data_IF_136159617856
#
_entry.id   IF_136159617856
#
_cell.length_a   1.000
_cell.length_b   1.000
_cell.length_c   1.000
_cell.angle_alpha   90.00
_cell.angle_beta   90.00
_cell.angle_gamma   90.00
#
_symmetry.space_group_name_H-M   'P 1'
#
loop_
_entity.id
_entity.type
_entity.pdbx_description
1 polymer ?
#
# COMPACT_ATOMS: atom_id res chain seq x y z
N UNK A 1 39.61 19.14 14.07
CA UNK A 1 40.38 17.42 13.58
C UNK A 1 39.50 16.84 13.79
N UNK A 2 39.43 15.72 13.12
CA UNK A 2 38.55 14.59 13.35
C UNK A 2 38.70 13.39 14.03
N UNK A 3 38.36 12.96 15.36
CA UNK A 3 38.31 11.45 15.75
C UNK A 3 37.80 10.51 15.10
N UNK A 4 38.07 10.35 14.09
CA UNK A 4 37.46 8.76 13.68
C UNK A 4 36.95 7.73 15.16
N UNK A 5 35.62 7.48 15.16
CA UNK A 5 35.22 6.30 16.31
C UNK A 5 35.17 5.07 15.14
N UNK A 6 36.01 4.11 15.42
CA UNK A 6 35.61 2.63 14.80
C UNK A 6 34.45 1.89 15.62
N UNK A 7 33.46 1.98 14.53
CA UNK A 7 32.28 1.13 15.15
C UNK A 7 32.43 -0.15 14.35
N UNK A 8 32.49 -1.23 14.98
CA UNK A 8 32.53 -2.56 14.48
C UNK A 8 31.19 -2.93 13.50
N UNK A 9 30.98 -3.80 12.56
CA UNK A 9 29.34 -3.70 12.34
C UNK A 9 29.55 -5.09 12.43
N UNK A 10 28.00 -5.39 13.23
CA UNK A 10 27.24 -6.43 13.59
C UNK A 10 26.54 -6.70 11.65
N UNK A 11 26.50 -7.77 11.57
CA UNK A 11 25.25 -8.45 10.17
C UNK A 11 24.44 -9.40 11.02
N UNK A 12 23.32 -8.94 11.16
CA UNK A 12 22.49 -9.90 11.78
C UNK A 12 21.86 -10.76 10.23
N UNK A 13 22.35 -11.94 10.26
CA UNK A 13 21.46 -13.04 9.57
C UNK A 13 20.81 -14.35 10.52
N UNK A 14 19.40 -13.97 10.41
CA UNK A 14 18.67 -14.59 10.16
C UNK A 14 18.98 -16.11 9.93
N UNK A 15 19.71 -16.97 10.29
CA UNK A 15 20.18 -18.46 10.06
C UNK A 15 18.82 -19.39 9.96
N UNK A 16 18.36 -19.47 9.09
CA UNK A 16 17.45 -20.87 9.06
C UNK A 16 17.83 -21.66 9.44
N UNK A 17 17.09 -22.73 10.01
CA UNK A 17 17.29 -24.42 10.56
C UNK A 17 18.96 -24.86 9.13
N UNK A 18 19.64 -26.02 9.29
CA UNK A 18 20.91 -25.97 8.59
C UNK A 18 22.03 -25.35 8.29
N UNK A 19 22.32 -23.71 8.81
CA UNK A 19 23.65 -23.07 8.83
C UNK A 19 24.07 -22.80 10.35
N UNK A 20 25.40 -23.38 9.78
CA UNK A 20 26.20 -23.23 10.81
C UNK A 20 27.28 -22.14 10.61
N UNK A 21 28.08 -20.83 11.61
CA UNK A 21 28.82 -19.70 11.54
C UNK A 21 30.36 -20.77 11.64
N UNK A 22 31.11 -20.83 10.72
CA UNK A 22 32.70 -20.89 11.42
C UNK A 22 33.42 -19.80 11.94
N UNK A 23 34.77 -20.43 12.49
CA UNK A 23 35.68 -19.44 12.78
C UNK A 23 36.42 -18.52 11.57
N UNK A 24 36.01 -17.79 11.64
CA UNK A 24 36.11 -16.85 10.65
C UNK A 24 35.37 -16.14 9.83
N UNK A 25 34.07 -16.14 10.07
CA UNK A 25 32.86 -15.14 9.66
C UNK A 25 32.22 -16.14 8.28
N UNK A 26 32.71 -17.20 7.56
CA UNK A 26 32.33 -17.80 6.63
C UNK A 26 30.77 -18.85 7.00
N UNK A 27 30.33 -18.93 6.44
CA UNK A 27 28.48 -19.44 6.01
C UNK A 27 28.55 -20.79 5.62
N UNK A 28 28.53 -22.01 6.53
CA UNK A 28 28.37 -23.06 5.56
C UNK A 28 27.13 -24.09 5.55
N UNK A 29 26.45 -24.18 4.31
CA UNK A 29 25.36 -24.80 4.28
C UNK A 29 25.65 -26.75 4.18
N UNK A 30 24.90 -27.07 4.72
CA UNK A 30 25.41 -28.68 4.60
C UNK A 30 24.35 -29.39 3.24
N UNK A 31 23.63 -29.05 2.78
CA UNK A 31 22.48 -29.14 2.21
C UNK A 31 22.24 -28.89 0.33
N UNK A 32 22.42 -29.74 -0.70
CA UNK A 32 22.47 -29.33 -1.92
C UNK A 32 21.59 -28.77 -2.48
N UNK A 33 20.95 -27.50 -1.81
CA UNK A 33 19.59 -27.08 -2.66
C UNK A 33 19.95 -25.57 -2.68
N UNK A 34 19.89 -24.99 -4.09
CA UNK A 34 20.29 -23.32 -3.91
C UNK A 34 18.82 -22.85 -2.91
N UNK A 35 19.87 -21.96 -1.94
CA UNK A 35 18.97 -21.23 -1.02
C UNK A 35 18.97 -19.90 -1.44
N UNK A 36 18.43 -19.32 -1.93
CA UNK A 36 18.52 -17.62 -1.98
C UNK A 36 18.80 -17.00 -0.32
N UNK A 37 20.01 -16.08 -0.09
CA UNK A 37 20.09 -15.27 0.84
C UNK A 37 20.26 -13.64 0.45
N UNK A 38 19.79 -12.88 0.87
CA UNK A 38 20.04 -11.46 0.58
C UNK A 38 20.70 -10.93 1.70
N UNK A 39 21.85 -10.33 1.02
CA UNK A 39 23.06 -9.29 1.95
C UNK A 39 22.70 -7.63 1.36
N UNK A 40 22.49 -7.15 2.67
CA UNK A 40 22.67 -5.69 2.68
C UNK A 40 24.06 -4.45 2.63
N UNK A 41 24.61 -4.60 2.08
CA UNK A 41 25.90 -3.43 1.91
C UNK A 41 25.20 -2.38 1.80
N UNK A 42 25.81 -1.54 2.31
CA UNK A 42 25.69 0.16 2.15
C UNK A 42 24.64 0.65 1.27
N UNK A 43 23.35 0.31 1.53
CA UNK A 43 21.75 0.40 1.37
C UNK A 43 21.65 -0.30 -0.20
N UNK A 44 22.84 -0.93 -0.64
CA UNK A 44 22.39 -1.99 -1.91
C UNK A 44 21.85 -2.94 -1.40
N UNK A 45 20.64 -3.51 -1.72
CA UNK A 45 20.20 -5.24 -1.44
C UNK A 45 20.74 -6.01 -2.70
N UNK A 46 21.55 -7.20 -2.45
CA UNK A 46 21.96 -8.01 -3.55
C UNK A 46 21.81 -9.37 -2.47
N UNK A 47 20.70 -10.12 -4.22
CA UNK A 47 20.50 -11.62 -3.69
C UNK A 47 21.89 -12.36 -4.34
N UNK A 48 22.36 -13.18 -3.18
CA UNK A 48 23.17 -13.82 -3.16
C UNK A 48 22.42 -15.58 -3.63
N UNK A 49 22.95 -16.25 -4.58
CA UNK A 49 22.88 -17.56 -4.45
C UNK A 49 23.94 -18.79 -4.02
N UNK A 50 24.00 -19.31 -3.12
CA UNK A 50 24.54 -20.41 -3.18
C UNK A 50 24.68 -21.63 -4.21
N UNK A 51 25.69 -22.00 -5.10
CA UNK A 51 25.32 -23.37 -5.94
C UNK A 51 26.11 -24.21 -5.44
N UNK A 52 25.27 -25.66 -5.94
CA UNK A 52 26.12 -26.90 -6.05
C UNK A 52 27.13 -27.33 -4.86
N UNK A 53 27.99 -26.75 -5.21
CA UNK A 53 29.45 -26.25 -4.76
C UNK A 53 29.85 -25.37 -4.03
N UNK A 54 29.06 -24.94 -3.59
CA UNK A 54 28.99 -24.03 -2.17
C UNK A 54 29.55 -22.71 -1.92
N UNK A 55 29.87 -22.42 -3.36
CA UNK A 55 30.62 -21.10 -4.08
C UNK A 55 29.21 -20.08 -3.86
N UNK A 56 29.60 -18.56 -3.14
CA UNK A 56 28.75 -17.26 -3.50
C UNK A 56 28.26 -16.55 -4.77
N UNK A 57 27.51 -16.63 -5.47
CA UNK A 57 27.12 -15.66 -6.66
C UNK A 57 26.14 -14.75 -6.99
N UNK A 58 26.64 -13.73 -7.53
CA UNK A 58 25.94 -12.51 -7.12
C UNK A 58 24.56 -12.71 -8.07
N UNK A 59 23.37 -12.71 -7.69
CA UNK A 59 22.56 -13.07 -9.14
C UNK A 59 21.64 -11.37 -9.30
N UNK A 60 22.55 -10.94 -10.58
CA UNK A 60 21.79 -9.52 -10.85
C UNK A 60 20.75 -9.79 -11.36
N UNK A 61 19.61 -8.90 -11.50
CA UNK A 61 18.48 -9.26 -11.90
C UNK A 61 18.56 -9.40 -13.25
N UNK A 62 18.33 -10.75 -13.73
CA UNK A 62 18.48 -10.77 -15.27
C UNK A 62 19.75 -11.98 -15.89
N UNK A 63 18.94 -13.28 -15.24
CA UNK A 63 19.02 -14.42 -15.78
C UNK A 63 18.80 -15.71 -15.63
N UNK A 64 17.44 -16.02 -16.05
CA UNK A 64 16.80 -17.38 -16.14
C UNK A 64 15.31 -16.98 -15.75
N UNK A 65 14.88 -17.25 -17.43
CA UNK A 65 13.19 -17.39 -17.53
C UNK A 65 12.70 -18.29 -17.54
N UNK A 66 11.54 -18.61 -16.23
CA UNK A 66 10.75 -19.94 -16.16
C UNK A 66 10.21 -19.71 -17.79
N UNK A 67 10.69 -21.04 -18.33
CA UNK A 67 10.44 -21.16 -19.88
C UNK A 67 9.03 -20.99 -20.57
N UNK A 68 9.33 -20.21 -21.76
CA UNK A 68 8.46 -20.24 -22.62
C UNK A 68 9.42 -20.97 -24.04
N UNK A 69 9.65 -21.60 -24.87
CA UNK A 69 10.63 -22.02 -25.79
C UNK A 69 10.43 -21.10 -26.94
N UNK A 70 11.12 -20.84 -27.52
CA UNK A 70 11.69 -20.83 -28.50
C UNK A 70 13.03 -20.17 -29.06
N UNK A 71 13.65 -21.01 -30.04
CA UNK A 71 15.72 -21.27 -30.25
C UNK A 71 15.30 -19.35 -31.20
N UNK A 72 16.17 -18.32 -30.69
CA UNK A 72 16.75 -17.30 -30.87
C UNK A 72 18.47 -17.37 -30.18
N UNK A 73 19.22 -16.84 -31.54
CA UNK A 73 20.49 -17.23 -30.68
C UNK A 73 20.71 -15.25 -29.68
N UNK A 74 22.07 -15.71 -28.68
CA UNK A 74 22.01 -14.73 -27.73
C UNK A 74 23.34 -14.36 -28.33
N UNK A 75 22.93 -12.97 -28.62
CA UNK A 75 23.97 -11.85 -29.28
C UNK A 75 25.48 -11.67 -28.26
N UNK A 76 26.57 -11.31 -28.53
CA UNK A 76 27.77 -11.46 -27.42
C UNK A 76 27.99 -10.38 -26.75
N UNK A 77 27.99 -10.60 -25.37
CA UNK A 77 28.38 -9.56 -24.27
C UNK A 77 28.99 -8.29 -24.83
N UNK A 78 28.29 -7.38 -25.04
CA UNK A 78 28.54 -5.43 -25.00
C UNK A 78 27.25 -5.29 -24.48
N UNK A 79 27.43 -4.04 -23.31
CA UNK A 79 25.85 -3.41 -22.65
C UNK A 79 24.77 -4.27 -22.16
N UNK A 80 24.64 -5.10 -20.67
CA UNK A 80 23.61 -5.12 -20.36
C UNK A 80 22.58 -3.85 -19.81
N UNK A 81 21.13 -3.82 -20.46
CA UNK A 81 21.13 -2.93 -20.92
C UNK A 81 20.23 -2.28 -18.84
N UNK A 82 20.58 -1.54 -18.18
CA UNK A 82 20.62 -0.64 -17.27
C UNK A 82 18.61 -1.26 -17.48
N UNK A 83 18.21 -2.02 -16.94
CA UNK A 83 16.75 -2.04 -17.07
C UNK A 83 15.94 -1.29 -15.58
N UNK A 84 15.76 0.21 -15.83
CA UNK A 84 14.94 0.90 -15.40
C UNK A 84 13.77 0.25 -15.33
N UNK A 85 12.55 0.26 -13.48
CA UNK A 85 11.97 -0.36 -13.92
C UNK A 85 10.87 1.16 -14.36
N UNK A 86 9.70 0.82 -15.30
CA UNK A 86 8.87 1.34 -15.89
C UNK A 86 7.86 1.11 -15.78
N UNK A 87 6.71 2.34 -15.31
CA UNK A 87 5.24 1.82 -15.55
C UNK A 87 4.82 1.25 -16.88
N UNK A 88 4.16 0.01 -16.62
CA UNK A 88 3.29 -0.91 -17.54
C UNK A 88 1.91 -0.06 -17.68
N UNK A 89 1.08 -0.06 -18.72
CA UNK A 89 -0.24 -0.13 -19.38
C UNK A 89 -0.06 1.39 -19.42
N UNK A 90 -2.01 1.78 -18.47
CA UNK A 90 -1.71 3.11 -18.45
C UNK A 90 -1.29 4.08 -17.33
N UNK A 91 -0.49 2.90 -16.36
CA UNK A 91 0.48 4.07 -15.47
C UNK A 91 1.32 4.87 -16.02
N UNK A 92 1.90 4.21 -17.00
CA UNK A 92 2.91 5.29 -18.08
C UNK A 92 2.06 6.51 -18.27
N UNK A 93 0.98 6.33 -19.29
CA UNK A 93 0.12 7.69 -20.05
C UNK A 93 0.27 8.58 -18.47
N UNK A 94 -0.55 7.57 -17.67
CA UNK A 94 -1.21 8.49 -16.58
C UNK A 94 0.39 9.65 -15.92
N UNK A 95 1.50 8.70 -15.86
CA UNK A 95 2.82 9.42 -15.13
C UNK A 95 3.28 10.92 -16.06
N UNK A 96 3.05 10.69 -17.40
CA UNK A 96 3.44 11.42 -18.01
C UNK A 96 2.82 12.91 -18.05
N UNK A 97 1.04 12.58 -17.83
CA UNK A 97 0.33 13.43 -18.01
C UNK A 97 0.60 14.33 -16.26
N UNK A 98 0.85 13.78 -15.27
CA UNK A 98 1.55 14.07 -13.44
C UNK A 98 2.92 14.43 -13.72
N UNK A 99 3.61 14.40 -14.51
CA UNK A 99 4.61 14.86 -14.81
C UNK A 99 4.50 16.50 -15.39
N UNK A 100 3.96 16.24 -16.40
CA UNK A 100 3.33 17.74 -16.48
C UNK A 100 2.77 18.99 -15.59
N UNK A 101 1.88 18.54 -14.66
CA UNK A 101 1.10 18.95 -13.60
C UNK A 101 2.45 19.33 -12.63
N UNK A 102 3.23 18.15 -12.41
CA UNK A 102 4.61 18.65 -11.30
C UNK A 102 5.28 19.48 -11.57
N UNK A 103 5.22 19.82 -13.06
CA UNK A 103 6.84 20.70 -13.58
C UNK A 103 5.77 22.27 -13.70
N UNK A 104 4.12 22.25 -13.20
CA UNK A 104 3.84 23.46 -13.29
C UNK A 104 4.00 24.33 -11.62
N UNK A 105 3.47 23.22 -10.77
CA UNK A 105 3.62 23.62 -9.78
C UNK A 105 5.34 23.51 -9.09
N UNK A 106 5.69 22.85 -9.26
CA UNK A 106 7.72 23.44 -9.39
C UNK A 106 7.49 24.39 -9.49
N UNK A 107 7.36 25.34 -11.17
CA UNK A 107 8.12 26.85 -11.45
C UNK A 107 7.09 27.42 -10.12
N UNK A 108 5.80 26.94 -9.69
CA UNK A 108 5.41 27.73 -8.84
C UNK A 108 5.87 28.09 -7.48
N UNK A 109 6.33 27.45 -6.86
CA UNK A 109 7.57 27.11 -5.76
C UNK A 109 8.73 27.46 -5.59
N UNK A 110 9.39 27.65 -7.22
CA UNK A 110 10.85 27.22 -6.91
C UNK A 110 11.44 28.56 -6.78
N UNK A 111 10.93 29.56 -7.19
CA UNK A 111 11.18 31.11 -6.60
C UNK A 111 10.76 31.64 -5.20
N UNK A 112 10.27 30.53 -4.45
CA UNK A 112 9.53 31.16 -2.57
C UNK A 112 9.77 29.88 -1.76
N UNK A 113 11.42 30.04 -1.20
CA UNK A 113 12.13 29.36 -0.10
C UNK A 113 11.08 28.67 1.18
N UNK A 114 9.45 30.09 1.21
CA UNK A 114 8.93 30.69 2.39
C UNK A 114 7.33 29.58 1.96
N UNK A 115 7.33 29.27 0.74
CA UNK A 115 6.25 27.87 0.16
C UNK A 115 6.08 27.59 1.42
N UNK A 116 4.27 27.28 1.70
CA UNK A 116 4.33 25.69 2.55
C UNK A 116 5.07 24.72 2.14
N UNK A 117 5.12 23.78 0.97
CA UNK A 117 5.02 22.81 0.31
C UNK A 117 6.76 23.10 0.70
N UNK A 118 7.72 23.89 0.01
CA UNK A 118 9.21 23.91 0.71
C UNK A 118 9.06 23.96 1.96
N UNK A 119 8.66 24.54 2.25
CA UNK A 119 8.59 24.24 3.83
C UNK A 119 8.55 22.73 4.80
N UNK A 120 7.34 21.89 3.94
CA UNK A 120 7.12 20.50 4.17
C UNK A 120 8.22 19.61 3.66
N UNK A 121 8.24 20.22 2.56
CA UNK A 121 9.85 19.31 1.82
C UNK A 121 10.78 19.40 2.90
N UNK A 122 11.16 20.49 3.27
CA UNK A 122 12.65 20.43 4.37
C UNK A 122 12.24 20.07 5.82
N UNK A 123 10.81 19.99 6.02
CA UNK A 123 10.54 19.75 7.51
C UNK A 123 10.19 17.61 7.81
N UNK A 124 10.55 17.36 9.26
CA UNK A 124 10.53 16.47 9.50
C UNK A 124 8.96 16.52 10.94
N UNK A 125 8.29 15.59 10.45
CA UNK A 125 7.22 15.90 11.62
C UNK A 125 7.40 14.72 12.60
N UNK A 126 7.25 15.80 13.93
CA UNK A 126 7.32 15.67 15.11
C UNK A 126 6.81 13.96 16.02
N UNK A 127 5.58 14.06 15.15
CA UNK A 127 4.56 12.66 15.46
C UNK A 127 4.59 12.22 13.94
N UNK A 128 4.56 10.66 13.57
CA UNK A 128 3.78 10.07 12.52
C UNK A 128 2.17 10.07 12.80
N UNK A 129 1.01 10.18 11.83
CA UNK A 129 0.02 9.84 12.22
C UNK A 129 -0.43 8.29 12.34
N UNK A 130 -1.16 7.65 13.07
CA UNK A 130 -1.52 6.53 13.14
C UNK A 130 -3.18 6.20 13.49
N UNK A 131 -3.66 7.43 12.72
CA UNK A 131 -4.85 7.72 12.76
C UNK A 131 -5.79 6.57 11.38
N UNK A 132 -5.08 6.24 10.72
CA UNK A 132 -5.86 5.08 8.91
C UNK A 132 -5.45 4.14 10.07
N UNK A 133 -3.62 3.41 10.47
CA UNK A 133 -3.41 1.93 10.19
C UNK A 133 -4.87 1.83 11.93
N UNK A 134 -4.94 2.31 12.75
CA UNK A 134 -5.41 2.06 13.94
C UNK A 134 -7.27 2.16 13.69
N UNK A 135 -7.64 2.91 12.94
CA UNK A 135 -9.20 3.32 12.23
C UNK A 135 -8.71 1.99 11.53
N UNK A 136 -8.44 1.27 10.78
CA UNK A 136 -8.53 0.13 10.22
C UNK A 136 -8.44 -1.16 10.91
N UNK A 137 -7.61 -1.30 11.58
CA UNK A 137 -7.37 -2.39 12.38
C UNK A 137 -8.45 -2.24 13.58
N UNK A 138 -9.74 -2.95 12.98
CA UNK A 138 -10.41 -2.97 14.29
C UNK A 138 -9.93 -3.72 15.71
N UNK A 139 -10.44 -3.44 16.96
CA UNK A 139 -10.65 -4.47 18.22
C UNK A 139 -11.62 -4.79 18.23
N UNK A 140 -13.13 -4.95 17.60
CA UNK A 140 -14.10 -5.87 17.84
C UNK A 140 -14.30 -7.19 16.96
N UNK A 141 -12.91 -6.90 15.65
CA UNK A 141 -12.57 -8.15 14.56
C UNK A 141 -13.74 -7.81 13.26
N UNK A 142 -14.23 -6.77 13.42
CA UNK A 142 -15.48 -6.32 12.05
C UNK A 142 -14.46 -5.83 11.04
N UNK A 143 -14.91 -6.15 9.41
CA UNK A 143 -14.12 -5.17 9.06
C UNK A 143 -14.09 -3.68 8.82
N UNK A 144 -13.37 -2.72 8.89
CA UNK A 144 -12.79 -1.06 8.58
C UNK A 144 -13.39 -0.98 6.89
N UNK A 145 -15.08 -0.28 7.25
CA UNK A 145 -15.28 -0.06 5.66
C UNK A 145 -14.40 1.65 5.45
N UNK A 146 -13.86 1.67 4.33
CA UNK A 146 -13.20 2.71 3.40
C UNK A 146 -14.38 2.82 2.39
N UNK A 147 -15.09 3.87 2.25
CA UNK A 147 -15.74 4.09 1.20
C UNK A 147 -14.97 5.69 0.19
N UNK A 148 -14.35 5.19 -1.07
CA UNK A 148 -13.94 5.72 -2.22
C UNK A 148 -14.93 6.97 -2.92
N UNK A 149 -14.43 8.38 -2.75
CA UNK A 149 -15.02 9.41 -3.23
C UNK A 149 -14.58 9.80 -4.43
N UNK A 150 -15.66 9.49 -5.65
CA UNK A 150 -15.12 9.91 -7.16
C UNK A 150 -16.03 10.49 -7.96
N UNK A 151 -16.06 10.92 -8.74
CA UNK A 151 -17.32 11.32 -9.82
C UNK A 151 -17.30 10.42 -10.94
N UNK A 152 -16.18 9.63 -11.21
CA UNK A 152 -16.03 8.98 -12.88
C UNK A 152 -15.03 7.51 -11.91
N UNK A 153 -15.42 6.54 -12.78
CA UNK A 153 -14.27 5.45 -12.66
C UNK A 153 -14.04 4.99 -13.85
N UNK A 154 -13.00 4.67 -13.22
CA UNK A 154 -11.72 4.18 -14.65
C UNK A 154 -12.65 2.92 -15.27
N UNK A 155 -12.42 3.09 -16.89
CA UNK A 155 -12.61 2.38 -17.78
C UNK A 155 -12.41 0.69 -17.44
N UNK A 156 -13.29 -0.29 -18.01
CA UNK A 156 -12.88 -1.43 -17.88
C UNK A 156 -12.23 -2.18 -19.15
N UNK A 157 -11.75 -1.26 -19.92
CA UNK A 157 -10.77 -1.21 -21.49
C UNK A 157 -9.74 -0.02 -21.34
N UNK A 158 -8.42 -0.72 -21.97
CA UNK A 158 -7.59 0.22 -22.64
C UNK A 158 -8.28 1.47 -23.28
N UNK A 159 -9.25 1.11 -24.14
CA UNK A 159 -9.63 1.99 -25.13
C UNK A 159 -10.67 2.88 -25.00
N UNK A 160 -11.69 3.17 -23.80
CA UNK A 160 -12.63 3.71 -23.54
C UNK A 160 -12.39 4.43 -22.56
N UNK A 161 -13.28 5.40 -22.46
CA UNK A 161 -13.15 6.99 -21.83
C UNK A 161 -13.90 6.20 -19.94
N UNK A 162 -13.37 6.77 -19.37
CA UNK A 162 -13.90 6.80 -17.72
C UNK A 162 -15.19 7.17 -18.12
N UNK A 163 -16.03 6.35 -17.36
CA UNK A 163 -17.98 6.13 -16.68
C UNK A 163 -18.03 7.59 -15.22
N UNK A 164 -19.03 8.50 -16.05
CA UNK A 164 -19.21 9.29 -15.19
C UNK A 164 -20.16 8.47 -14.17
N UNK A 165 -19.79 8.54 -12.52
CA UNK A 165 -20.65 7.08 -11.86
C UNK A 165 -21.87 8.41 -10.73
N UNK A 166 -21.62 9.27 -11.23
CA UNK A 166 -22.48 10.46 -10.20
C UNK A 166 -21.96 12.02 -10.56
N UNK A 167 -22.99 12.96 -10.42
CA UNK A 167 -22.47 14.46 -10.56
C UNK A 167 -22.10 15.25 -9.27
N UNK A 168 -22.16 14.42 -8.30
CA UNK A 168 -22.00 14.73 -6.84
C UNK A 168 -21.06 16.54 -6.64
N UNK A 169 -22.17 17.58 -6.21
CA UNK A 169 -21.90 18.57 -6.82
C UNK A 169 -20.23 19.11 -5.81
N UNK A 170 -20.79 18.88 -4.14
CA UNK A 170 -19.96 18.79 -3.12
C UNK A 170 -19.62 17.62 -2.55
N UNK A 171 -18.07 17.55 -2.57
CA UNK A 171 -17.58 16.18 -1.84
C UNK A 171 -17.41 16.46 -0.53
N UNK A 172 -17.85 17.48 0.24
CA UNK A 172 -18.13 17.32 1.26
C UNK A 172 -19.08 17.05 2.05
N UNK A 173 -20.26 17.33 1.45
CA UNK A 173 -21.85 16.91 1.81
C UNK A 173 -21.80 15.33 1.92
N UNK A 174 -20.86 14.53 0.92
CA UNK A 174 -20.72 13.65 0.34
C UNK A 174 -20.36 12.80 1.77
N UNK A 175 -18.59 13.47 2.02
CA UNK A 175 -17.87 12.68 3.33
C UNK A 175 -18.41 13.10 4.51
N UNK A 176 -19.38 13.86 4.65
CA UNK A 176 -20.46 14.14 5.50
C UNK A 176 -21.45 12.63 6.40
N UNK A 177 -21.98 12.51 5.22
CA UNK A 177 -22.71 11.76 5.03
C UNK A 177 -21.89 10.30 5.52
N UNK A 178 -20.86 10.00 4.90
CA UNK A 178 -20.50 8.72 4.85
C UNK A 178 -19.71 8.67 6.15
N UNK A 179 -19.43 10.33 6.91
CA UNK A 179 -18.97 10.12 8.58
C UNK A 179 -20.21 9.64 8.88
N UNK A 180 -21.24 10.06 9.01
CA UNK A 180 -22.65 9.62 10.00
C UNK A 180 -23.08 8.30 9.67
N UNK A 181 -22.69 7.81 8.48
CA UNK A 181 -22.90 6.46 8.27
C UNK A 181 -21.83 5.65 8.81
N UNK A 182 -21.13 5.95 9.54
CA UNK A 182 -20.04 5.52 10.47
C UNK A 182 -18.87 4.56 9.62
N UNK A 183 -18.38 5.33 8.27
CA UNK A 183 -17.46 5.37 7.85
C UNK A 183 -15.72 5.24 8.35
N UNK A 184 -15.20 4.09 8.42
CA UNK A 184 -13.81 3.95 9.57
C UNK A 184 -12.81 5.10 8.85
N UNK A 185 -12.77 4.98 7.69
CA UNK A 185 -12.02 6.10 6.65
C UNK A 185 -12.44 6.47 5.70
N UNK A 186 -12.19 7.93 5.16
CA UNK A 186 -12.85 8.24 3.73
C UNK A 186 -11.63 8.60 2.48
N UNK A 187 -11.38 7.58 1.56
CA UNK A 187 -10.58 8.02 0.67
C UNK A 187 -11.21 8.85 -0.55
N UNK A 188 -10.68 9.92 -0.47
CA UNK A 188 -10.90 11.08 -1.57
C UNK A 188 -10.13 11.02 -2.62
N UNK A 189 -10.64 10.76 -4.26
CA UNK A 189 -9.83 10.87 -5.14
C UNK A 189 -9.37 12.51 -5.73
N UNK A 190 -7.96 13.01 -5.85
CA UNK A 190 -8.03 14.12 -6.33
C UNK A 190 -7.15 14.46 -7.90
N UNK A 191 -7.40 13.36 -8.81
CA UNK A 191 -7.17 13.31 -9.82
C UNK A 191 -8.12 13.72 -10.89
N UNK A 192 -7.78 15.29 -11.12
CA UNK A 192 -9.51 15.83 -11.86
C UNK A 192 -9.59 14.70 -13.66
N UNK A 193 -9.12 14.69 -14.09
CA UNK A 193 -8.97 13.75 -15.51
C UNK A 193 -9.69 12.68 -15.17
N UNK A 194 -9.06 11.62 -14.32
CA UNK A 194 -9.13 10.11 -14.04
C UNK A 194 -10.81 9.92 -13.55
N UNK A 195 -10.91 10.77 -12.07
CA UNK A 195 -11.76 10.12 -11.07
C UNK A 195 -12.81 11.75 -10.82
N UNK A 196 -12.23 12.91 -11.82
CA UNK A 196 -13.10 13.88 -11.53
C UNK A 196 -13.26 14.90 -10.58
N UNK A 197 -12.37 14.28 -9.24
CA UNK A 197 -12.21 15.31 -8.34
C UNK A 197 -11.19 16.01 -7.99
N UNK A 198 -10.60 17.30 -7.17
CA UNK A 198 -9.61 17.65 -7.59
C UNK A 198 -9.28 17.82 -6.03
N UNK A 199 -7.95 18.84 -6.06
CA UNK A 199 -7.17 19.07 -4.81
C UNK A 199 -7.62 20.38 -4.28
N UNK A 200 -8.84 21.08 -4.68
CA UNK A 200 -9.88 21.79 -4.08
C UNK A 200 -11.25 21.29 -3.41
N UNK A 201 -11.69 20.28 -3.93
CA UNK A 201 -13.01 19.29 -3.18
C UNK A 201 -11.72 18.80 -1.79
N UNK A 202 -10.57 18.05 -2.15
CA UNK A 202 -10.28 17.71 -0.45
C UNK A 202 -9.79 18.51 0.54
N UNK A 203 -9.32 20.16 -0.55
CA UNK A 203 -9.44 20.80 0.63
C UNK A 203 -10.59 21.80 1.25
N UNK A 204 -11.29 21.63 0.27
CA UNK A 204 -12.82 21.73 1.04
C UNK A 204 -13.10 21.41 2.27
N UNK A 205 -13.19 19.55 2.11
CA UNK A 205 -13.38 18.54 2.98
C UNK A 205 -12.28 18.35 3.90
N UNK A 206 -11.60 18.66 3.97
CA UNK A 206 -10.51 19.13 5.50
C UNK A 206 -10.63 19.85 5.86
N UNK A 207 -10.98 21.08 5.51
CA UNK A 207 -11.37 22.24 6.60
C UNK A 207 -12.22 22.76 6.72
N UNK A 208 -13.38 21.85 6.28
CA UNK A 208 -14.90 21.92 7.24
C UNK A 208 -14.85 20.46 8.07
N UNK A 209 -14.41 19.39 7.41
CA UNK A 209 -14.42 18.49 8.62
C UNK A 209 -13.71 18.48 10.19
N UNK A 210 -12.44 19.75 10.15
CA UNK A 210 -12.25 19.74 11.30
C UNK A 210 -13.07 20.56 12.09
N UNK A 211 -14.37 21.11 11.69
CA UNK A 211 -15.05 22.24 12.48
C UNK A 211 -16.23 21.63 12.87
N UNK A 212 -16.55 20.13 11.94
CA UNK A 212 -17.83 19.85 11.92
C UNK A 212 -17.43 19.05 13.85
N UNK A 213 -16.85 18.39 14.20
CA UNK A 213 -16.99 18.18 15.43
C UNK A 213 -16.61 16.56 15.24
N UNK A 214 -16.90 15.91 16.48
CA UNK A 214 -16.21 14.52 17.15
C UNK A 214 -17.45 14.08 16.38
N UNK A 215 -17.92 12.64 16.79
CA UNK A 215 -19.18 11.55 16.49
C UNK A 215 -19.46 11.05 17.94
N UNK A 216 -20.58 10.31 18.24
CA UNK A 216 -20.85 9.56 19.31
C UNK A 216 -19.82 8.44 18.48
N UNK A 217 -19.24 7.97 19.69
CA UNK A 217 -18.27 6.47 19.89
C UNK A 217 -17.23 6.68 19.11
N UNK A 218 -16.77 7.72 18.60
CA UNK A 218 -15.38 8.00 17.90
C UNK A 218 -14.57 9.53 18.69
N UNK A 219 -13.11 9.57 18.87
CA UNK A 219 -12.94 10.45 19.15
C UNK A 219 -12.67 11.50 18.21
N UNK A 220 -13.47 11.53 17.16
CA UNK A 220 -12.95 12.67 15.82
C UNK A 220 -13.92 12.40 14.75
N UNK A 221 -13.16 13.71 13.39
CA UNK A 221 -13.89 12.55 12.02
C UNK A 221 -12.58 11.60 11.79
N UNK A 222 -13.42 10.88 10.58
CA UNK A 222 -12.61 9.47 10.08
C UNK A 222 -11.49 10.31 9.25
N UNK A 223 -10.52 9.82 9.53
CA UNK A 223 -9.45 9.60 8.71
C UNK A 223 -9.59 9.67 7.12
N UNK A 224 -9.01 10.87 6.72
CA UNK A 224 -8.77 11.08 5.25
C UNK A 224 -7.74 10.65 4.43
N UNK A 225 -8.15 9.95 3.41
CA UNK A 225 -6.88 9.43 2.41
C UNK A 225 -6.91 10.14 1.46
N UNK A 226 -5.66 10.64 1.04
CA UNK A 226 -5.88 11.21 -0.83
C UNK A 226 -5.46 9.94 -1.57
N UNK A 227 -6.22 9.68 -2.29
CA UNK A 227 -6.30 8.99 -3.81
C UNK A 227 -5.61 10.00 -4.99
N UNK A 228 -4.30 9.34 -5.00
CA UNK A 228 -3.94 10.01 -6.22
C UNK A 228 -3.03 9.09 -7.04
N UNK A 229 -2.24 9.61 -8.38
CA UNK A 229 -1.35 9.30 -8.87
C UNK A 229 0.24 9.79 -8.39
N UNK A 230 0.38 9.70 -7.56
CA UNK A 230 1.81 10.00 -6.42
C UNK A 230 3.16 9.29 -6.64
N UNK A 231 4.08 9.95 -7.44
CA UNK A 231 5.55 9.35 -7.91
C UNK A 231 6.60 10.57 -7.44
N UNK A 232 6.22 11.89 -7.21
CA UNK A 232 7.20 12.48 -6.37
C UNK A 232 6.94 13.40 -4.60
N UNK A 233 8.19 13.46 -3.96
CA UNK A 233 7.98 14.05 -2.73
C UNK A 233 6.73 15.18 -2.55
N UNK A 234 6.74 16.13 -3.81
CA UNK A 234 6.32 17.16 -3.63
C UNK A 234 4.55 16.92 -3.45
N UNK A 235 4.13 15.89 -4.76
CA UNK A 235 2.87 15.66 -3.93
C UNK A 235 2.59 15.26 -2.78
N UNK A 236 3.56 14.36 -1.89
CA UNK A 236 3.54 14.48 0.00
C UNK A 236 3.28 15.49 0.11
N UNK A 237 4.48 16.84 -0.31
CA UNK A 237 4.11 17.44 0.65
C UNK A 237 2.86 18.27 0.37
N UNK A 238 2.15 18.48 -0.56
CA UNK A 238 0.67 18.65 -1.08
C UNK A 238 -0.29 18.02 -0.12
N UNK A 239 -0.75 16.98 -0.27
CA UNK A 239 -1.10 16.12 0.82
C UNK A 239 -1.20 16.41 2.26
N UNK A 240 -0.03 16.59 2.82
CA UNK A 240 0.14 16.79 3.88
C UNK A 240 -0.03 18.58 4.23
N UNK A 241 0.33 19.20 3.63
CA UNK A 241 -0.64 20.66 3.61
C UNK A 241 -2.00 20.81 3.94
N UNK A 242 -2.31 19.78 2.82
CA UNK A 242 -3.89 19.99 2.27
C UNK A 242 -4.81 19.47 3.54
N UNK A 243 -4.14 18.42 4.50
CA UNK A 243 -4.84 17.84 5.68
C UNK A 243 -4.57 16.44 6.03
N UNK A 244 -4.23 15.93 4.77
CA UNK A 244 -4.21 14.58 4.54
C UNK A 244 -3.68 13.31 5.69
N UNK A 245 -4.21 12.33 5.88
CA UNK A 245 -4.07 11.64 7.21
C UNK A 245 -2.97 10.34 6.36
N UNK A 246 -3.35 9.85 5.30
CA UNK A 246 -2.82 9.23 4.62
C UNK A 246 -2.66 9.50 2.77
N UNK A 247 -1.61 8.81 2.20
CA UNK A 247 -1.99 8.68 0.84
C UNK A 247 -1.79 7.27 0.14
N UNK A 248 -2.17 7.52 -0.88
CA UNK A 248 -2.19 5.60 -1.64
C UNK A 248 -1.05 6.08 -2.98
N UNK A 249 0.15 5.19 -2.67
CA UNK A 249 1.35 4.89 -3.16
C UNK A 249 0.94 3.36 -4.02
N UNK A 250 0.68 3.63 -5.46
CA UNK A 250 0.63 2.71 -6.27
C UNK A 250 2.02 2.23 -6.64
N UNK A 251 2.49 0.74 -6.24
CA UNK A 251 3.29 0.28 -6.33
C UNK A 251 4.27 0.18 -7.71
N UNK A 252 3.19 0.05 -8.75
CA UNK A 252 4.13 -0.10 -9.99
C UNK A 252 4.41 1.17 -10.55
N UNK A 253 3.76 2.14 -10.14
CA UNK A 253 4.07 3.36 -10.60
C UNK A 253 5.41 4.33 -9.79
N UNK A 254 5.67 3.93 -8.23
CA UNK A 254 6.07 4.23 -7.44
C UNK A 254 7.54 3.75 -7.97
N UNK A 255 7.79 2.20 -8.04
CA UNK A 255 9.34 1.80 -8.06
C UNK A 255 10.04 2.59 -9.47
N UNK A 256 10.85 3.00 -9.11
CA UNK A 256 12.12 1.93 -8.39
C UNK A 256 12.30 3.05 -6.90
N UNK A 257 11.76 3.99 -6.60
CA UNK A 257 11.91 5.17 -5.68
C UNK A 257 10.34 4.73 -4.71
N UNK A 258 10.21 3.67 -4.40
CA UNK A 258 8.97 3.62 -3.17
C UNK A 258 9.48 3.65 -1.88
N UNK A 259 10.71 3.06 -1.62
CA UNK A 259 11.25 3.27 -0.63
C UNK A 259 11.43 4.91 0.37
N UNK A 260 11.75 6.16 -0.94
CA UNK A 260 12.15 7.23 -0.62
C UNK A 260 11.07 7.70 -0.92
N UNK A 261 9.60 7.46 -0.94
CA UNK A 261 8.20 7.88 -0.94
C UNK A 261 8.05 7.65 -0.04
N UNK A 262 7.84 6.26 0.70
CA UNK A 262 7.07 6.07 2.27
C UNK A 262 8.31 6.57 3.12
N UNK A 263 9.49 6.63 3.17
CA UNK A 263 9.96 7.15 4.06
C UNK A 263 9.46 9.20 4.04
N UNK A 264 9.79 9.70 2.89
CA UNK A 264 8.84 10.97 2.49
C UNK A 264 7.48 11.27 3.28
N UNK A 265 6.82 9.94 3.06
CA UNK A 265 5.21 10.27 3.80
C UNK A 265 5.74 10.35 5.10
N UNK A 266 6.23 9.39 5.38
CA UNK A 266 6.41 9.10 7.32
C UNK A 266 7.10 10.75 8.27
N UNK A 267 8.29 11.35 6.91
CA UNK A 267 8.75 12.42 7.50
C UNK A 267 7.54 13.65 7.18
N UNK A 268 6.82 13.73 6.78
CA UNK A 268 5.49 15.10 6.80
C UNK A 268 4.63 14.91 7.70
N UNK A 269 4.42 13.15 7.76
CA UNK A 269 3.27 12.82 9.33
C UNK A 269 2.21 12.01 8.66
N UNK A 270 2.26 11.69 7.16
CA UNK A 270 1.46 10.91 6.58
C UNK A 270 1.21 9.15 6.47
N UNK A 271 0.65 8.72 6.67
CA UNK A 271 0.63 7.17 6.26
C UNK A 271 0.30 7.09 5.07
N UNK A 272 0.99 5.47 4.52
CA UNK A 272 1.27 5.46 2.83
C UNK A 272 0.88 4.38 3.04
N UNK A 273 -0.56 4.02 2.38
CA UNK A 273 -1.19 2.67 1.70
C UNK A 273 -0.64 2.47 0.78
N UNK A 274 0.11 1.26 0.60
CA UNK A 274 0.80 0.98 -0.63
C UNK A 274 -0.12 -0.05 -1.41
N UNK A 275 -0.61 0.27 -3.06
CA UNK A 275 -1.29 -0.09 -4.02
C UNK A 275 -0.78 -1.29 -4.23
N UNK A 276 -1.13 -2.70 -4.46
CA UNK A 276 -0.61 -4.09 -4.71
C UNK A 276 -1.12 -4.36 -5.67
N UNK A 277 -0.73 -4.95 -7.01
CA UNK A 277 -1.47 -5.63 -8.18
C UNK A 277 -1.48 -7.01 -8.23
N UNK A 278 0.25 -7.46 -7.89
CA UNK A 278 0.91 -8.42 -8.25
C UNK A 278 1.62 -9.17 -6.89
N UNK A 279 1.78 -10.39 -7.09
CA UNK A 279 2.89 -10.88 -5.59
C UNK A 279 4.59 -10.21 -5.41
N UNK A 280 4.72 -9.85 -7.12
CA UNK A 280 5.94 -8.81 -6.69
C UNK A 280 5.86 -7.56 -6.32
N UNK A 281 5.01 -6.56 -6.61
CA UNK A 281 4.23 -5.92 -6.19
C UNK A 281 4.30 -5.81 -4.68
N UNK A 282 4.00 -6.83 -4.21
CA UNK A 282 3.28 -7.06 -2.54
C UNK A 282 4.98 -7.39 -1.66
N UNK A 283 5.71 -8.04 -2.40
CA UNK A 283 6.39 -8.86 -1.70
C UNK A 283 7.60 -7.55 -1.46
N UNK A 284 8.31 -6.86 -2.64
CA UNK A 284 9.13 -5.47 -2.72
C UNK A 284 8.48 -4.46 -1.57
N UNK A 285 7.29 -4.53 -1.46
CA UNK A 285 6.74 -3.20 -0.57
C UNK A 285 6.50 -4.21 0.80
N UNK A 286 6.70 -5.21 1.25
CA UNK A 286 6.85 -5.60 2.12
C UNK A 286 8.70 -5.41 2.45
N UNK A 287 8.82 -5.73 2.02
CA UNK A 287 10.80 -5.84 2.04
C UNK A 287 10.78 -3.87 1.95
N UNK A 288 10.40 -3.17 1.53
CA UNK A 288 10.92 -1.92 1.77
C UNK A 288 9.75 -1.12 3.09
N UNK A 289 9.32 -1.95 4.16
CA UNK A 289 9.09 -1.03 5.24
C UNK A 289 7.39 -1.10 4.96
N UNK A 290 6.55 -0.76 3.98
CA UNK A 290 5.10 -0.85 4.04
C UNK A 290 4.70 -1.74 4.83
N UNK A 291 3.96 -0.87 5.90
CA UNK A 291 2.59 -1.24 6.98
C UNK A 291 1.78 -1.69 6.76
N UNK A 292 0.81 -0.92 5.84
CA UNK A 292 -0.32 -0.55 5.22
C UNK A 292 -0.38 -1.44 3.44
N UNK A 293 -0.80 -2.78 3.39
CA UNK A 293 -1.02 -2.80 2.24
C UNK A 293 -2.81 -2.79 1.51
N UNK A 294 -2.49 -2.26 0.15
CA UNK A 294 -3.95 -1.94 -0.75
C UNK A 294 -4.40 -3.03 -1.22
N UNK A 295 -4.64 -4.18 -0.90
CA UNK A 295 -4.72 -5.42 -2.33
C UNK A 295 -5.95 -4.84 -3.37
N UNK A 296 -5.57 -5.09 -4.94
CA UNK A 296 -6.68 -4.66 -5.84
C UNK A 296 -6.90 -5.94 -6.74
N UNK A 297 -8.26 -6.01 -6.58
CA UNK A 297 -8.38 -6.95 -7.77
C UNK A 297 -8.26 -6.21 -9.48
N UNK A 298 -8.12 -4.73 -9.25
CA UNK A 298 -8.02 -3.86 -10.49
C UNK A 298 -6.53 -4.40 -11.09
N UNK A 299 -6.11 -4.52 -12.17
CA UNK A 299 -5.18 -4.15 -13.38
C UNK A 299 -4.54 -3.20 -13.94
N UNK A 300 -3.69 -2.07 -13.47
CA UNK A 300 -3.91 -1.50 -14.75
C UNK A 300 -3.21 -1.58 -15.75
N UNK A 301 -2.63 -2.78 -16.04
CA UNK A 301 -2.16 -3.03 -17.09
C UNK A 301 -2.90 -3.77 -18.34
N UNK A 302 -4.52 -4.26 -17.35
CA UNK A 302 -5.52 -4.80 -18.76
C UNK A 302 -7.03 -3.60 -18.46
N UNK A 303 -6.61 -2.55 -17.00
CA UNK A 303 -8.28 -2.26 -16.60
C UNK A 303 -8.88 -3.27 -16.20
N UNK A 304 -8.91 -4.57 -16.04
CA UNK A 304 -9.91 -5.38 -15.80
C UNK A 304 -9.77 -5.81 -13.89
N UNK A 305 -10.71 -6.15 -13.77
CA UNK A 305 -10.89 -6.23 -12.59
C UNK A 305 -11.05 -7.71 -12.58
N UNK A 306 -10.52 -8.21 -11.88
CA UNK A 306 -10.14 -9.88 -11.78
C UNK A 306 -10.91 -10.17 -10.09
N UNK A 307 -12.28 -10.62 -10.21
CA UNK A 307 -12.62 -10.94 -8.50
C UNK A 307 -11.60 -12.29 -8.21
N UNK A 308 -11.07 -12.29 -6.37
CA UNK A 308 -10.18 -12.77 -5.75
C UNK A 308 -8.58 -12.55 -5.88
N UNK A 309 -8.22 -11.55 -7.01
CA UNK A 309 -7.07 -11.68 -7.20
C UNK A 309 -6.39 -10.81 -6.00
N UNK A 310 -7.01 -10.00 -5.07
CA UNK A 310 -6.44 -9.60 -3.87
C UNK A 310 -6.06 -10.50 -2.71
N UNK A 311 -7.70 -11.75 -2.86
CA UNK A 311 -7.70 -13.18 -2.11
C UNK A 311 -6.44 -13.48 -2.30
N UNK A 312 -5.70 -13.78 -3.54
CA UNK A 312 -4.37 -14.58 -3.56
C UNK A 312 -3.32 -13.91 -3.24
N UNK A 313 -3.65 -11.99 -3.30
CA UNK A 313 -2.34 -11.68 -2.88
C UNK A 313 -2.46 -11.58 -1.43
N UNK A 314 -3.13 -11.83 -0.32
CA UNK A 314 -3.06 -11.87 0.87
C UNK A 314 -2.35 -12.98 1.66
N UNK A 315 -1.99 -14.28 1.02
CA UNK A 315 -1.76 -15.49 1.21
C UNK A 315 -0.59 -15.36 2.04
N UNK A 316 0.74 -14.35 1.59
CA UNK A 316 1.95 -14.11 1.87
C UNK A 316 2.32 -12.72 3.00
N UNK A 317 1.34 -12.42 3.05
CA UNK A 317 0.63 -10.96 4.35
C UNK A 317 1.27 -11.39 5.38
N UNK A 318 1.55 -10.73 6.12
CA UNK A 318 2.35 -11.27 7.54
C UNK A 318 0.84 -10.17 8.57
N UNK A 319 0.64 -11.01 9.28
CA UNK A 319 -0.89 -10.33 10.11
C UNK A 319 -0.94 -9.34 10.63
N UNK A 320 0.52 -8.86 10.84
CA UNK A 320 0.97 -7.07 11.61
C UNK A 320 0.91 -6.22 10.79
N UNK A 321 0.46 -6.24 9.31
CA UNK A 321 0.60 -5.95 8.22
C UNK A 321 -1.17 -5.09 8.21
N UNK A 322 -1.08 -3.92 8.17
CA UNK A 322 -2.63 -4.02 7.77
C UNK A 322 -3.17 -3.90 6.34
N UNK A 323 -4.13 -4.33 6.21
CA UNK A 323 -4.87 -5.25 5.05
C UNK A 323 -5.76 -4.50 4.54
N UNK A 324 -5.89 -3.92 3.12
CA UNK A 324 -6.74 -3.14 2.56
C UNK A 324 -7.37 -4.37 1.38
N UNK A 325 -8.78 -4.66 1.21
CA UNK A 325 -9.15 -5.12 -0.14
C UNK A 325 -9.92 -4.35 -1.13
N UNK A 326 -10.05 -4.57 -2.31
CA UNK A 326 -10.88 -3.35 -3.23
C UNK A 326 -10.76 -3.70 -4.55
N UNK A 327 -11.12 -3.32 -5.25
CA UNK A 327 -11.28 -3.37 -7.09
C UNK A 327 -12.52 -4.11 -6.95
N UNK A 328 -14.16 -3.91 -7.23
CA UNK A 328 -15.13 -4.09 -7.44
C UNK A 328 -15.95 -4.76 -6.70
N UNK A 329 -15.66 -4.84 -5.30
CA UNK A 329 -16.40 -5.71 -4.23
C UNK A 329 -17.77 -4.34 -4.29
N UNK A 330 -18.83 -4.74 -4.10
CA UNK A 330 -20.35 -4.33 -4.45
C UNK A 330 -21.65 -4.92 -2.92
N UNK A 331 -20.94 -6.31 -2.99
CA UNK A 331 -21.93 -6.36 -1.40
C UNK A 331 -21.55 -6.90 -0.25
N UNK A 332 -22.11 -6.97 0.62
CA UNK A 332 -21.47 -7.18 1.69
C UNK A 332 -21.21 -8.69 2.00
N UNK A 333 -22.16 -9.76 1.57
CA UNK A 333 -21.07 -10.57 0.93
C UNK A 333 -20.08 -11.16 0.52
N UNK A 334 -19.87 -10.05 -0.72
CA UNK A 334 -18.51 -10.09 -1.19
C UNK A 334 -17.17 -9.54 -0.24
N UNK A 335 -17.75 -8.99 0.21
CA UNK A 335 -16.81 -8.13 1.99
C UNK A 335 -16.52 -8.85 2.93
N UNK A 336 -17.26 -10.14 3.70
CA UNK A 336 -17.57 -11.04 3.82
C UNK A 336 -16.44 -11.87 3.60
N UNK A 337 -16.30 -12.26 2.59
CA UNK A 337 -15.36 -13.30 2.13
C UNK A 337 -13.56 -12.82 2.20
N UNK A 338 -13.49 -11.45 2.25
CA UNK A 338 -12.55 -11.12 2.74
C UNK A 338 -11.85 -11.01 4.26
N UNK A 339 -13.17 -10.69 4.70
CA UNK A 339 -13.22 -11.09 6.43
C UNK A 339 -12.75 -12.04 6.86
N UNK A 340 -13.10 -13.13 5.93
CA UNK A 340 -12.68 -15.06 6.30
C UNK A 340 -11.06 -15.29 5.64
N UNK A 341 -10.84 -14.65 4.79
CA UNK A 341 -9.52 -14.45 4.47
C UNK A 341 -8.58 -13.50 5.22
N UNK A 342 -8.99 -12.55 6.20
CA UNK A 342 -7.89 -11.66 6.69
C UNK A 342 -7.67 -10.19 6.49
N UNK A 343 -8.50 -9.97 5.64
CA UNK A 343 -8.23 -8.40 5.56
C UNK A 343 -8.83 -7.17 6.68
N UNK A 344 -8.14 -6.40 7.19
CA UNK A 344 -8.65 -5.51 8.12
C UNK A 344 -9.60 -4.29 7.36
N UNK A 345 -9.49 -4.44 6.48
CA UNK A 345 -10.39 -3.47 5.76
C UNK A 345 -10.86 -3.59 4.15
N UNK A 346 -11.93 -3.02 3.77
CA UNK A 346 -12.34 -2.81 2.33
C UNK A 346 -12.50 -1.29 1.70
N UNK A 347 -12.24 -1.17 0.42
CA UNK A 347 -12.06 -0.53 0.15
C UNK A 347 -12.97 -0.09 -1.38
N UNK A 348 -14.41 0.58 -0.84
CA UNK A 348 -15.73 0.75 -2.10
C UNK A 348 -16.27 1.56 -2.55
N UNK A 349 -16.00 2.15 -4.10
CA UNK A 349 -16.31 3.00 -4.49
C UNK A 349 -17.49 3.67 -4.99
N UNK A 350 -18.18 2.84 -6.14
CA UNK A 350 -19.37 3.39 -7.07
C UNK A 350 -20.84 2.87 -6.12
N UNK A 351 -20.58 2.23 -5.38
CA UNK A 351 -22.05 1.30 -4.53
C UNK A 351 -21.87 2.38 -3.61
N UNK A 352 -21.01 3.32 -3.17
CA UNK A 352 -21.17 4.54 -1.98
C UNK A 352 -21.64 5.61 -2.99
N UNK A 353 -21.46 5.88 -4.09
CA UNK A 353 -21.48 7.43 -4.71
C UNK A 353 -22.77 7.09 -4.98
N UNK A 354 -23.37 5.74 -5.26
CA UNK A 354 -25.27 5.60 -5.82
C UNK A 354 -26.47 5.19 -4.47
N UNK A 355 -25.62 4.99 -3.32
CA UNK A 355 -26.62 4.54 -2.42
C UNK A 355 -27.04 5.78 -1.85
N UNK A 356 -28.14 5.70 -1.54
CA UNK A 356 -28.74 6.14 -0.50
C UNK A 356 -28.88 5.47 1.25
N UNK A 357 -28.24 4.50 1.62
CA UNK A 357 -28.72 3.35 2.50
C UNK A 357 -27.22 3.41 3.07
N UNK A 358 -26.12 4.52 3.00
CA UNK A 358 -24.68 4.40 3.46
C UNK A 358 -24.62 3.57 4.83
N UNK A 359 -25.22 4.01 5.67
CA UNK A 359 -25.36 3.14 6.96
C UNK A 359 -25.70 1.87 6.65
N UNK A 360 -26.74 1.58 6.13
CA UNK A 360 -27.62 0.51 6.37
C UNK A 360 -26.50 -0.76 6.40
N UNK A 361 -25.87 -0.32 4.79
CA UNK A 361 -24.79 -0.89 3.96
C UNK A 361 -23.39 -0.99 4.50
N UNK A 362 -22.98 -0.14 5.74
CA UNK A 362 -21.94 -0.17 6.84
C UNK A 362 -22.25 -1.14 8.06
N UNK A 363 -23.25 -0.95 8.61
CA UNK A 363 -23.86 -2.16 9.60
C UNK A 363 -24.17 -3.44 9.04
N UNK A 364 -24.08 -3.40 7.93
CA UNK A 364 -24.29 -5.03 7.24
C UNK A 364 -22.98 -5.57 7.26
N UNK A 365 -21.71 -4.63 6.70
CA UNK A 365 -21.04 -5.62 6.47
C UNK A 365 -20.12 -5.71 8.04
N UNK A 366 -20.55 -4.61 8.86
CA UNK A 366 -19.52 -5.03 10.42
C UNK A 366 -20.58 -6.18 10.72
N UNK A 367 -21.50 -6.52 10.25
CA UNK A 367 -22.25 -7.34 11.36
C UNK A 367 -21.71 -8.34 11.65
N UNK A 368 -20.85 -8.90 10.92
CA UNK A 368 -20.06 -10.34 11.11
C UNK A 368 -18.66 -9.98 11.63
N UNK A 369 -18.15 -10.56 12.43
CA UNK A 369 -16.56 -10.46 13.18
C UNK A 369 -15.71 -11.80 13.02
N UNK A 370 -14.67 -11.64 12.87
CA UNK A 370 -13.88 -12.66 13.00
C UNK A 370 -14.02 -13.18 14.18
N UNK A 371 -13.53 -14.58 14.46
CA UNK A 371 -12.74 -14.73 15.88
C UNK A 371 -11.74 -15.11 15.59
N UNK A 372 -11.76 -13.65 16.53
CA UNK A 372 -9.92 -13.96 16.87
C UNK A 372 -9.60 -14.89 17.51
N UNK A 373 -10.36 -15.82 18.35
CA UNK A 373 -10.09 -16.56 19.28
C UNK A 373 -9.48 -17.77 18.31
N UNK A 374 -10.30 -18.40 17.17
CA UNK A 374 -9.80 -19.32 16.48
C UNK A 374 -8.55 -19.24 15.82
N UNK A 375 -8.28 -18.25 14.87
CA UNK A 375 -6.93 -17.79 14.65
C UNK A 375 -5.80 -17.79 15.40
N UNK A 376 -5.96 -17.18 16.97
CA UNK A 376 -4.95 -16.77 17.72
C UNK A 376 -4.54 -18.60 17.81
N UNK A 377 -5.28 -19.01 18.50
CA UNK A 377 -5.12 -20.62 18.73
C UNK A 377 -3.99 -21.66 17.79
N UNK A 378 -4.72 -21.43 16.17
CA UNK A 378 -4.50 -21.92 14.93
C UNK A 378 -2.91 -21.86 14.47
N UNK A 379 -2.70 -20.26 14.69
CA UNK A 379 -1.20 -19.69 14.68
C UNK A 379 -0.02 -20.34 15.77
N UNK A 380 -0.87 -20.93 16.90
CA UNK A 380 -0.25 -21.19 17.96
C UNK A 380 -0.20 -23.05 17.80
N UNK A 381 -0.68 -22.99 16.81
CA UNK A 381 -1.07 -25.23 16.68
C UNK A 381 -1.93 -25.47 17.68
N UNK A 382 -2.68 -25.04 18.64
CA UNK A 382 -3.79 -25.38 19.47
C UNK A 382 -4.80 -25.34 18.60
N UNK A 383 -5.62 -26.45 19.05
CA UNK A 383 -6.86 -27.28 18.51
C UNK A 383 -8.26 -26.58 19.01
N UNK A 384 -9.19 -27.06 18.43
CA UNK A 384 -10.81 -26.63 19.41
C UNK A 384 -10.85 -27.05 20.69
N UNK A 385 -9.78 -28.36 21.02
CA UNK A 385 -10.15 -28.82 22.05
C UNK A 385 -9.20 -28.15 22.98
N UNK A 386 -8.09 -27.96 23.11
CA UNK A 386 -7.27 -26.82 23.41
C UNK A 386 -7.82 -25.21 23.84
N UNK A 387 -8.63 -24.55 23.06
CA UNK A 387 -9.34 -23.60 23.12
C UNK A 387 -10.42 -24.00 24.40
N UNK A 388 -11.34 -25.22 24.12
CA UNK A 388 -12.03 -25.41 25.26
C UNK A 388 -11.42 -25.39 26.64
N UNK A 389 -10.33 -26.03 26.86
CA UNK A 389 -9.85 -26.49 27.85
C UNK A 389 -8.51 -25.20 28.37
N UNK A 390 -8.34 -23.90 27.80
CA UNK A 390 -8.18 -22.90 27.95
C UNK A 390 -9.28 -21.90 29.12
N UNK A 391 -10.47 -22.36 28.09
CA UNK A 391 -11.61 -21.12 28.54
C UNK A 391 -12.46 -21.77 29.67
N UNK A 392 -12.20 -23.25 30.33
CA UNK A 392 -12.33 -23.74 31.65
C UNK A 392 -11.00 -23.40 32.36
N UNK A 393 -10.64 -22.77 32.52
CA UNK A 393 -9.36 -22.88 33.53
C UNK A 393 -9.27 -20.83 33.46
N UNK A 394 -10.33 -20.18 33.33
CA UNK A 394 -10.48 -19.04 33.51
C UNK A 394 -11.52 -18.59 34.02
#
# INVERSE_FOLDING_TARGET
MVQKILFTWSVHVSLGEGLRKTRGGRICCNTVQPRRTMVRRKGLIRCLVVDGDGEFREDVFGDRGLGVGLDEEIPPSGDAPSRSWVPVGRLRDFLKEKENELTTVEEAIGSRPDHPLNLRLAFVADEMSMGVSRALKRSDGALAVIPQVKRIELPSSPDEPGERITDLPDVYEKTLELQVAGADAVLIHTDQVRYGCSLGDFQSVTKRMLRAGSRPGFDGAPPLIRGDFIFHPLQLAEAAELGANAVILIAGLCLPDLENLLNSAALMGLEAIVECHTELERDIALELGATILYLSNLDYSTCRITPGRALSLRTEVPDWIVTVAGGGIRTASECWEYLDAGFDAVVMGRIFMQTRRANALIAEIQSRRRDVSQRFFENFGFDESDEQRLRGML
#
